data_IF_462562887195
#
_entry.id   IF_462562887195
#
_cell.length_a   1.000
_cell.length_b   1.000
_cell.length_c   1.000
_cell.angle_alpha   90.00
_cell.angle_beta   90.00
_cell.angle_gamma   90.00
#
_symmetry.space_group_name_H-M   'P 1'
#
loop_
_entity.id
_entity.type
_entity.pdbx_description
1 polymer ?
#
# COMPACT_ATOMS: atom_id res chain seq x y z
N UNK A 1 -7.38 14.28 -22.28
CA UNK A 1 -7.82 15.40 -21.18
C UNK A 1 -8.21 14.25 -20.43
N UNK A 2 -7.63 15.01 -18.98
CA UNK A 2 -8.47 14.84 -17.63
C UNK A 2 -6.73 13.39 -16.81
N UNK A 3 -6.28 13.92 -16.60
CA UNK A 3 -5.22 13.36 -15.81
C UNK A 3 -5.49 13.41 -14.47
N UNK A 4 -5.92 12.63 -13.46
CA UNK A 4 -5.97 12.22 -12.31
C UNK A 4 -4.56 12.32 -11.53
N UNK A 5 -4.27 13.27 -10.78
CA UNK A 5 -3.15 13.41 -9.51
C UNK A 5 -3.32 12.91 -8.50
N UNK A 6 -3.54 11.44 -8.03
CA UNK A 6 -3.66 11.29 -6.37
C UNK A 6 -2.64 11.90 -5.35
N UNK A 7 -2.93 12.78 -5.04
CA UNK A 7 -1.95 13.85 -3.91
C UNK A 7 -1.66 12.62 -2.56
N UNK A 8 -0.66 12.48 -1.91
CA UNK A 8 -0.66 11.62 -0.97
C UNK A 8 -1.04 12.66 -0.07
N UNK A 9 -1.70 12.03 1.21
CA UNK A 9 -2.31 12.76 2.27
C UNK A 9 -1.40 12.26 3.42
N UNK A 10 -0.57 13.16 3.32
CA UNK A 10 0.14 13.13 4.76
C UNK A 10 -0.09 13.96 6.22
N UNK A 11 -0.55 13.16 7.38
CA UNK A 11 -1.57 13.47 7.96
C UNK A 11 -0.71 14.52 8.99
N UNK A 12 -0.98 15.95 8.74
CA UNK A 12 -1.01 16.91 9.70
C UNK A 12 -0.23 16.92 11.32
N UNK A 13 -0.85 15.66 11.70
CA UNK A 13 -1.03 15.23 13.16
C UNK A 13 0.19 14.90 13.54
N UNK A 14 1.59 14.38 12.65
CA UNK A 14 2.99 13.51 12.99
C UNK A 14 3.64 14.37 13.14
N UNK A 15 3.67 15.60 11.90
CA UNK A 15 4.82 16.45 11.85
C UNK A 15 4.29 18.06 12.78
N UNK A 16 2.91 17.96 13.55
CA UNK A 16 2.53 18.62 14.48
C UNK A 16 3.11 18.20 15.72
N UNK A 17 3.24 16.68 16.03
CA UNK A 17 3.63 16.44 16.95
C UNK A 17 5.09 16.63 17.19
N UNK A 18 5.82 16.31 16.13
CA UNK A 18 7.27 16.54 16.14
C UNK A 18 8.25 17.46 16.41
N UNK A 19 6.82 18.82 16.23
CA UNK A 19 7.36 20.20 16.26
C UNK A 19 7.02 20.83 17.57
N UNK A 20 5.91 20.01 18.33
CA UNK A 20 5.69 20.27 19.85
C UNK A 20 6.88 19.90 20.55
N UNK A 21 6.98 18.85 20.17
CA UNK A 21 8.51 18.16 21.25
C UNK A 21 9.38 18.72 20.98
N UNK A 22 10.13 19.27 19.81
CA UNK A 22 11.19 20.21 19.03
C UNK A 22 11.44 21.14 20.01
N UNK A 23 10.31 21.84 20.38
CA UNK A 23 9.97 23.35 21.03
C UNK A 23 10.10 22.73 22.79
N UNK A 24 9.41 22.16 23.07
CA UNK A 24 9.60 21.61 24.36
C UNK A 24 11.00 21.27 24.87
N UNK A 25 11.56 20.49 24.01
CA UNK A 25 13.03 19.92 24.37
C UNK A 25 13.74 21.62 23.67
N UNK A 26 13.97 22.53 23.13
CA UNK A 26 14.51 23.44 23.54
C UNK A 26 14.51 24.87 24.77
N UNK A 27 12.66 24.72 24.84
CA UNK A 27 12.18 25.58 26.45
C UNK A 27 13.65 24.78 27.15
N UNK A 28 13.84 23.58 27.57
CA UNK A 28 14.27 22.79 28.81
C UNK A 28 15.86 23.14 28.99
N UNK A 29 16.35 23.61 27.69
CA UNK A 29 17.93 24.12 27.77
C UNK A 29 18.43 25.45 28.32
N UNK A 30 17.24 26.19 28.46
CA UNK A 30 17.63 28.47 28.15
C UNK A 30 17.43 28.41 29.80
N UNK A 31 17.03 28.12 30.39
CA UNK A 31 16.43 28.77 31.89
C UNK A 31 17.64 28.75 33.32
N UNK A 32 19.04 29.18 32.11
CA UNK A 32 19.81 29.34 33.44
C UNK A 32 20.66 30.27 32.96
N UNK A 33 19.85 31.58 33.24
CA UNK A 33 20.95 33.17 32.63
C UNK A 33 20.97 33.69 34.26
N UNK A 34 21.65 32.80 34.57
CA UNK A 34 22.09 33.48 36.26
C UNK A 34 22.47 34.89 35.66
N UNK A 35 22.21 36.03 37.11
CA UNK A 35 21.89 37.18 36.69
C UNK A 35 23.16 37.66 36.54
N UNK A 36 23.60 38.74 35.64
CA UNK A 36 24.56 39.51 35.09
C UNK A 36 24.71 40.54 35.97
N UNK A 37 25.70 40.01 37.62
CA UNK A 37 26.12 41.32 37.96
C UNK A 37 27.43 41.89 37.43
N UNK A 38 27.20 43.13 36.22
CA UNK A 38 27.96 43.63 35.77
C UNK A 38 28.19 44.75 36.50
N UNK A 39 29.45 45.19 37.28
CA UNK A 39 29.57 46.04 37.73
C UNK A 39 29.35 47.62 36.93
N UNK A 40 28.27 48.16 37.38
CA UNK A 40 28.19 49.29 36.42
C UNK A 40 29.01 50.51 36.95
N UNK A 41 29.29 51.44 35.81
CA UNK A 41 30.05 52.61 36.09
C UNK A 41 30.04 53.55 37.28
N UNK A 42 28.35 53.63 37.96
CA UNK A 42 28.32 54.19 39.28
C UNK A 42 28.59 53.61 40.40
N UNK A 43 29.10 52.03 40.31
CA UNK A 43 29.49 51.37 41.52
C UNK A 43 30.63 51.53 41.49
N UNK A 44 31.78 51.92 40.54
CA UNK A 44 33.19 52.31 40.20
C UNK A 44 33.09 53.88 41.07
N UNK A 45 32.35 54.68 40.81
CA UNK A 45 32.69 56.18 41.30
C UNK A 45 32.47 56.11 42.38
N UNK A 46 31.40 55.25 43.53
CA UNK A 46 31.35 55.54 44.48
C UNK A 46 32.18 54.47 45.33
N UNK A 47 32.70 54.73 46.66
CA UNK A 47 33.28 54.17 47.61
C UNK A 47 32.76 54.31 48.83
N UNK A 48 32.68 53.41 49.99
CA UNK A 48 32.39 53.19 51.46
C UNK A 48 33.15 54.35 51.71
N UNK A 49 32.60 55.18 53.03
CA UNK A 49 33.56 56.00 54.06
C UNK A 49 34.10 55.23 54.37
N UNK A 50 33.74 54.00 54.93
CA UNK A 50 34.83 53.19 55.71
C UNK A 50 36.41 52.58 55.07
N UNK A 51 35.72 52.41 53.95
CA UNK A 51 37.21 52.01 52.30
C UNK A 51 38.06 53.23 52.63
N UNK A 52 37.58 54.57 52.47
CA UNK A 52 38.46 55.71 52.17
C UNK A 52 39.00 55.81 53.70
N UNK A 53 38.78 55.51 55.03
CA UNK A 53 39.18 55.61 56.29
C UNK A 53 40.34 55.04 56.20
N UNK A 54 40.44 53.54 56.18
CA UNK A 54 41.04 52.56 55.80
C UNK A 54 41.93 52.74 55.24
N UNK A 55 41.90 53.58 54.52
CA UNK A 55 42.86 53.58 53.11
C UNK A 55 43.69 54.92 53.67
N UNK A 56 43.57 55.58 54.19
CA UNK A 56 44.14 57.16 55.12
C UNK A 56 44.78 56.40 56.05
N UNK A 57 44.02 55.34 56.62
CA UNK A 57 45.06 55.03 57.82
C UNK A 57 46.26 54.36 57.72
N UNK A 58 45.93 53.63 56.59
CA UNK A 58 47.21 52.78 56.06
C UNK A 58 48.24 53.83 55.50
N UNK A 59 47.85 55.01 55.22
CA UNK A 59 48.80 56.15 54.52
C UNK A 59 49.52 56.98 56.08
N UNK A 60 48.96 56.45 57.35
CA UNK A 60 49.62 56.87 58.52
C UNK A 60 48.71 58.52 58.54
N UNK A 61 47.46 58.56 57.81
CA UNK A 61 47.01 59.77 58.38
C UNK A 61 46.28 60.07 59.39
N UNK A 62 46.44 60.77 60.55
CA UNK A 62 45.78 61.24 61.85
C UNK A 62 44.20 62.05 61.74
N UNK A 63 43.76 61.07 62.65
CA UNK A 63 42.44 61.83 62.54
C UNK A 63 41.20 61.44 61.36
N UNK A 64 41.67 60.43 60.03
CA UNK A 64 40.80 60.41 58.98
C UNK A 64 39.28 60.83 59.17
N UNK A 65 38.28 60.16 59.91
CA UNK A 65 37.06 60.98 60.11
C UNK A 65 36.89 62.39 60.08
N UNK A 66 37.84 63.15 61.03
CA UNK A 66 38.02 64.71 61.12
C UNK A 66 38.31 64.76 59.62
N UNK A 67 38.66 64.50 58.87
CA UNK A 67 39.53 65.33 57.67
C UNK A 67 38.01 65.26 56.52
N UNK A 68 37.37 64.12 56.47
CA UNK A 68 36.07 63.65 56.01
C UNK A 68 35.67 64.91 55.84
N UNK A 69 35.05 65.25 57.46
CA UNK A 69 33.92 66.09 58.08
C UNK A 69 34.55 67.56 57.30
N UNK A 70 35.51 67.85 57.67
CA UNK A 70 36.03 69.40 57.34
C UNK A 70 36.00 69.06 55.84
N UNK A 71 36.16 68.07 54.99
CA UNK A 71 35.98 68.54 53.47
C UNK A 71 34.27 68.10 53.51
N UNK A 72 33.48 68.15 53.88
CA UNK A 72 31.95 67.99 53.99
C UNK A 72 31.55 66.73 53.43
N UNK A 73 32.06 65.56 54.42
CA UNK A 73 31.57 64.07 53.67
C UNK A 73 31.56 63.51 55.27
N UNK A 74 30.12 63.77 55.62
CA UNK A 74 30.30 63.82 57.27
C UNK A 74 28.93 62.67 57.66
N UNK A 75 28.07 62.63 56.32
CA UNK A 75 26.48 62.31 56.32
C UNK A 75 26.01 61.02 55.24
N UNK A 76 27.23 60.88 54.54
CA UNK A 76 27.17 60.09 53.49
C UNK A 76 28.09 58.50 53.96
N UNK A 77 27.15 57.62 53.40
CA UNK A 77 27.75 55.90 53.58
C UNK A 77 28.45 55.71 52.47
N UNK A 78 28.48 56.36 51.25
CA UNK A 78 29.16 55.93 50.05
C UNK A 78 29.31 57.76 49.69
N UNK A 79 31.02 57.77 49.41
CA UNK A 79 31.22 59.21 48.79
C UNK A 79 31.62 58.93 47.43
N UNK A 80 30.99 59.92 46.51
CA UNK A 80 31.67 60.17 45.05
C UNK A 80 33.21 60.59 45.20
N UNK A 81 34.27 59.41 44.41
CA UNK A 81 35.44 59.24 44.52
C UNK A 81 36.17 60.65 44.03
N UNK A 82 35.37 61.37 42.64
CA UNK A 82 35.84 62.50 41.98
C UNK A 82 35.71 63.61 42.70
N UNK A 83 34.37 63.48 43.86
CA UNK A 83 33.92 64.80 44.23
C UNK A 83 35.14 65.12 45.37
N UNK A 84 35.36 63.79 46.32
CA UNK A 84 36.32 64.15 46.78
C UNK A 84 38.00 64.54 46.78
N UNK A 85 38.40 63.57 45.34
CA UNK A 85 39.71 64.10 44.91
C UNK A 85 39.33 65.67 44.62
N UNK A 86 38.54 66.28 44.13
CA UNK A 86 38.57 67.91 44.34
C UNK A 86 38.77 68.24 44.97
N UNK A 87 37.46 68.07 46.33
CA UNK A 87 37.80 68.90 47.37
C UNK A 87 39.49 68.70 47.80
N UNK A 88 39.67 67.61 48.05
CA UNK A 88 41.23 67.67 48.24
C UNK A 88 41.91 68.53 47.83
N UNK A 89 41.85 68.34 46.07
CA UNK A 89 42.24 69.06 45.47
C UNK A 89 42.59 70.77 45.85
N UNK A 90 41.36 71.20 46.21
CA UNK A 90 40.67 72.81 46.66
C UNK A 90 41.93 72.87 47.73
N UNK A 91 41.19 71.98 48.93
CA UNK A 91 42.01 72.32 50.41
C UNK A 91 43.47 72.44 50.20
N UNK A 92 44.39 71.63 49.07
CA UNK A 92 45.57 71.43 49.48
C UNK A 92 46.16 73.06 48.62
N UNK A 93 45.29 73.10 47.80
CA UNK A 93 45.41 74.93 47.07
C UNK A 93 45.84 75.67 48.28
N UNK A 94 45.18 75.43 49.39
CA UNK A 94 44.76 76.77 50.64
C UNK A 94 45.88 76.38 51.99
N UNK A 95 47.17 75.48 51.93
CA UNK A 95 47.57 75.57 53.00
C UNK A 95 48.89 75.73 52.96
N UNK A 96 49.28 76.51 53.79
CA UNK A 96 50.74 77.10 53.85
C UNK A 96 51.57 76.31 54.90
N UNK A 97 51.17 75.00 55.21
CA UNK A 97 52.10 74.39 56.80
C UNK A 97 52.52 72.96 55.87
N UNK A 98 53.94 72.40 55.85
CA UNK A 98 54.49 71.23 55.25
C UNK A 98 53.68 70.15 55.87
N UNK A 99 53.76 70.08 57.19
CA UNK A 99 53.39 68.80 57.57
C UNK A 99 51.42 68.34 57.53
N UNK A 100 50.92 69.47 56.90
CA UNK A 100 49.53 69.66 56.67
C UNK A 100 48.98 69.16 55.51
N UNK A 101 50.45 70.02 54.50
CA UNK A 101 50.46 69.52 53.14
C UNK A 101 50.44 67.85 52.84
N UNK A 102 51.71 67.97 53.89
CA UNK A 102 51.95 66.10 53.37
C UNK A 102 50.77 65.26 53.72
N UNK A 103 50.30 65.39 54.86
CA UNK A 103 48.59 64.63 55.10
C UNK A 103 48.33 64.90 54.27
N UNK A 104 47.99 66.20 53.64
CA UNK A 104 46.75 65.76 52.54
C UNK A 104 47.14 65.51 50.95
N UNK A 105 48.44 65.39 50.77
CA UNK A 105 49.06 64.75 49.41
C UNK A 105 49.16 63.35 49.88
N UNK A 106 49.10 62.32 50.65
CA UNK A 106 49.15 61.31 51.28
C UNK A 106 47.98 60.57 50.84
N UNK A 107 46.96 61.76 51.39
CA UNK A 107 45.44 61.48 51.55
C UNK A 107 45.18 60.88 49.73
N UNK A 108 45.34 62.35 49.40
CA UNK A 108 44.93 62.00 47.85
C UNK A 108 45.89 61.03 46.99
N UNK A 109 46.90 60.97 46.87
CA UNK A 109 47.55 59.81 46.61
C UNK A 109 47.11 57.85 47.04
N UNK A 110 46.58 57.92 48.32
CA UNK A 110 46.03 56.80 48.59
C UNK A 110 44.39 56.97 48.28
N UNK A 111 44.03 57.67 48.33
CA UNK A 111 42.94 58.11 47.24
C UNK A 111 42.51 57.57 46.37
N UNK A 112 43.67 57.86 45.17
CA UNK A 112 43.83 57.47 43.80
C UNK A 112 44.14 56.07 43.08
N UNK A 113 45.31 55.40 44.56
CA UNK A 113 45.59 53.90 44.69
C UNK A 113 44.18 53.58 45.02
N UNK A 114 43.52 53.68 45.41
CA UNK A 114 42.12 52.80 45.94
C UNK A 114 41.55 52.91 44.38
N UNK A 115 41.33 54.01 43.97
CA UNK A 115 40.33 54.29 42.69
C UNK A 115 41.21 53.05 41.56
N UNK A 116 42.79 53.80 41.48
CA UNK A 116 43.25 52.39 40.22
C UNK A 116 42.84 51.12 40.56
N UNK A 117 43.01 50.71 42.16
CA UNK A 117 42.62 49.28 42.76
C UNK A 117 41.32 49.16 42.40
N UNK A 118 40.50 49.51 42.08
CA UNK A 118 38.97 49.56 41.68
C UNK A 118 38.99 48.82 40.23
N UNK A 119 39.47 49.78 39.71
CA UNK A 119 39.43 49.67 37.92
C UNK A 119 40.16 48.44 37.44
N UNK A 120 41.33 48.05 38.06
CA UNK A 120 42.15 47.24 37.95
C UNK A 120 40.99 45.63 38.15
N UNK A 121 40.89 45.94 39.64
CA UNK A 121 39.96 44.46 39.93
C UNK A 121 38.15 44.32 39.09
N UNK A 122 37.74 45.56 38.54
CA UNK A 122 36.21 45.29 37.67
C UNK A 122 36.88 45.28 36.40
N UNK A 123 38.25 45.76 35.76
CA UNK A 123 38.41 44.99 34.40
C UNK A 123 39.16 43.66 34.38
N UNK A 124 39.57 43.20 35.31
CA UNK A 124 40.18 41.75 35.71
C UNK A 124 38.78 40.82 35.84
N UNK A 125 37.81 40.87 35.95
CA UNK A 125 36.65 40.12 36.30
C UNK A 125 35.70 40.72 34.88
N UNK A 126 35.13 41.58 34.61
CA UNK A 126 34.80 41.92 33.00
C UNK A 126 36.03 40.97 32.09
N UNK A 127 36.93 41.37 31.96
CA UNK A 127 37.78 40.42 31.01
C UNK A 127 37.77 38.89 31.37
N UNK A 128 37.59 38.46 32.96
CA UNK A 128 37.35 36.86 32.76
C UNK A 128 36.06 36.86 32.64
N UNK A 129 34.90 37.28 32.87
CA UNK A 129 33.20 36.90 32.28
C UNK A 129 32.88 37.05 30.90
N UNK A 130 34.20 38.13 30.34
CA UNK A 130 34.13 37.85 28.63
C UNK A 130 34.75 36.25 27.99
N UNK A 131 35.84 36.16 28.60
CA UNK A 131 36.12 35.32 28.37
C UNK A 131 35.32 33.69 28.19
N UNK A 132 34.46 34.01 29.39
CA UNK A 132 33.23 32.44 29.89
C UNK A 132 32.34 32.87 28.85
N UNK A 133 32.15 33.97 28.70
CA UNK A 133 30.83 34.37 27.51
C UNK A 133 31.07 33.93 25.94
N UNK A 134 32.41 34.07 25.63
CA UNK A 134 32.95 33.62 24.77
C UNK A 134 32.99 32.22 24.42
N UNK A 135 33.62 31.37 25.73
CA UNK A 135 33.45 29.66 25.68
C UNK A 135 32.35 28.96 25.48
N UNK A 136 30.86 29.91 26.24
CA UNK A 136 30.07 29.55 26.66
C UNK A 136 28.82 29.28 24.47
N UNK A 137 29.19 30.78 24.25
CA UNK A 137 28.91 30.88 23.06
C UNK A 137 29.37 30.32 22.14
N UNK A 138 30.63 29.33 22.22
CA UNK A 138 31.14 28.62 21.27
C UNK A 138 30.86 27.16 21.71
N UNK A 139 30.62 26.88 22.68
CA UNK A 139 30.07 25.43 23.34
C UNK A 139 28.55 25.32 23.11
N UNK A 140 27.54 26.81 22.71
CA UNK A 140 26.63 27.00 21.93
C UNK A 140 26.26 26.51 20.78
N UNK A 141 27.01 27.33 20.15
CA UNK A 141 27.48 27.29 18.33
C UNK A 141 27.77 25.86 18.28
N UNK A 142 28.90 25.08 18.67
CA UNK A 142 28.68 23.62 18.42
C UNK A 142 27.51 22.72 18.82
N UNK A 143 27.31 22.95 19.55
CA UNK A 143 25.49 22.35 20.03
C UNK A 143 24.58 22.32 19.12
N UNK A 144 24.76 24.02 18.02
CA UNK A 144 23.74 24.08 16.96
C UNK A 144 24.33 23.36 16.31
N UNK A 145 25.14 23.40 15.30
CA UNK A 145 25.30 22.62 14.71
C UNK A 145 25.71 21.00 14.41
N UNK A 146 26.19 20.73 15.79
CA UNK A 146 25.50 19.46 15.93
C UNK A 146 24.08 18.85 16.12
N UNK A 147 23.37 19.46 16.11
CA UNK A 147 21.51 19.39 15.87
C UNK A 147 21.43 19.50 14.93
N UNK A 148 21.90 20.43 13.89
CA UNK A 148 21.68 20.77 12.60
C UNK A 148 21.56 19.52 11.71
N UNK A 149 23.12 18.74 11.81
CA UNK A 149 23.56 18.12 11.80
C UNK A 149 23.03 16.57 12.01
N UNK A 150 22.67 16.26 12.75
CA UNK A 150 21.27 15.50 13.57
C UNK A 150 20.13 15.01 12.61
N UNK A 151 19.04 16.63 12.37
CA UNK A 151 18.29 17.04 11.84
C UNK A 151 18.46 16.43 10.43
N UNK A 152 19.75 16.93 9.87
CA UNK A 152 19.75 16.59 8.42
C UNK A 152 19.83 14.92 8.10
N UNK A 153 20.24 14.01 8.70
CA UNK A 153 20.46 13.10 8.95
C UNK A 153 19.46 11.98 8.99
N UNK A 154 18.33 12.58 10.07
CA UNK A 154 17.41 12.32 10.71
C UNK A 154 16.43 12.57 9.23
N UNK A 155 16.04 13.29 8.54
CA UNK A 155 15.59 13.81 7.00
C UNK A 155 15.98 12.88 6.32
N UNK A 156 17.48 12.73 5.77
CA UNK A 156 17.67 11.27 5.15
C UNK A 156 17.24 10.24 5.15
N UNK A 157 17.39 10.09 6.22
CA UNK A 157 16.76 8.47 7.03
C UNK A 157 15.32 8.28 6.59
N UNK A 158 14.60 9.30 6.87
CA UNK A 158 12.86 9.26 6.91
C UNK A 158 12.67 9.32 5.42
N UNK A 159 13.44 10.02 4.13
CA UNK A 159 13.15 10.45 2.86
C UNK A 159 13.81 9.01 2.28
N UNK A 160 14.82 7.99 2.40
CA UNK A 160 15.63 7.18 2.24
C UNK A 160 13.99 5.84 2.84
N UNK A 161 13.42 5.97 4.29
CA UNK A 161 12.52 4.95 4.43
C UNK A 161 11.19 5.17 3.61
N UNK A 162 10.89 5.80 3.48
CA UNK A 162 9.92 6.43 2.65
C UNK A 162 10.09 6.41 1.20
N UNK A 163 11.02 6.43 0.71
CA UNK A 163 11.60 5.70 -0.81
C UNK A 163 10.95 4.29 -1.00
N UNK A 164 12.04 3.45 -0.07
CA UNK A 164 11.99 2.30 -0.18
C UNK A 164 10.50 1.67 0.51
N UNK A 165 9.55 2.29 0.88
CA UNK A 165 8.23 1.75 0.93
C UNK A 165 7.77 1.94 -0.02
N UNK A 166 7.53 3.37 -0.85
CA UNK A 166 6.65 3.40 -1.96
C UNK A 166 7.37 2.21 -3.23
N UNK A 167 8.62 2.16 -2.97
CA UNK A 167 8.86 0.92 -4.35
C UNK A 167 8.33 -0.02 -4.13
N UNK A 168 8.74 -0.97 -2.57
CA UNK A 168 8.09 -2.12 -2.34
C UNK A 168 6.39 -1.62 -2.57
N UNK A 169 5.64 -1.05 -2.04
CA UNK A 169 4.27 -0.67 -2.80
C UNK A 169 3.96 -0.87 -4.21
N UNK A 170 4.87 -0.57 -4.86
CA UNK A 170 4.76 -0.19 -6.26
C UNK A 170 5.73 -2.16 -6.87
N UNK A 171 5.88 -2.56 -6.15
CA UNK A 171 6.55 -3.87 -6.67
C UNK A 171 5.68 -4.42 -6.11
N UNK A 172 4.52 -4.56 -5.23
CA UNK A 172 3.59 -5.65 -4.84
C UNK A 172 2.36 -5.64 -5.81
N UNK A 173 2.48 -3.80 -5.88
CA UNK A 173 1.31 -3.50 -6.87
C UNK A 173 1.50 -4.21 -8.33
N UNK A 174 2.46 -3.55 -9.06
CA UNK A 174 2.97 -4.77 -9.80
C UNK A 174 2.89 -6.23 -10.09
N UNK A 175 3.07 -7.13 -8.99
CA UNK A 175 3.30 -8.12 -8.76
C UNK A 175 1.83 -8.57 -8.77
N UNK A 176 0.97 -8.22 -8.61
CA UNK A 176 -0.48 -8.44 -8.03
C UNK A 176 -1.25 -8.40 -9.42
N UNK A 177 -0.85 -6.91 -9.99
CA UNK A 177 -1.50 -7.12 -11.54
C UNK A 177 -1.08 -7.83 -12.61
N UNK A 178 0.42 -8.09 -12.54
CA UNK A 178 0.72 -9.24 -13.30
C UNK A 178 0.21 -10.93 -13.11
N UNK A 179 -0.36 -11.14 -11.79
CA UNK A 179 -0.93 -12.59 -11.73
C UNK A 179 -2.19 -12.23 -11.86
N UNK A 180 -2.98 -10.83 -11.50
CA UNK A 180 -4.08 -10.84 -12.19
C UNK A 180 -4.28 -11.29 -13.60
N UNK A 181 -3.26 -10.30 -14.43
CA UNK A 181 -3.77 -10.44 -15.96
C UNK A 181 -3.46 -12.17 -16.26
N UNK A 182 -2.48 -12.69 -15.57
CA UNK A 182 -2.30 -13.70 -16.14
C UNK A 182 -3.16 -14.97 -15.36
N UNK A 183 -4.12 -14.63 -14.03
CA UNK A 183 -5.23 -15.09 -14.42
C UNK A 183 -6.44 -15.48 -15.33
N UNK A 184 -6.75 -14.05 -15.84
CA UNK A 184 -7.74 -13.48 -16.73
C UNK A 184 -7.17 -14.30 -18.04
N UNK A 185 -6.03 -14.29 -18.58
CA UNK A 185 -5.65 -14.66 -19.36
C UNK A 185 -5.33 -16.10 -19.85
N UNK A 186 -5.37 -16.77 -19.11
CA UNK A 186 -5.67 -18.18 -18.33
C UNK A 186 -6.84 -18.54 -18.76
N UNK A 187 -7.67 -18.08 -17.87
CA UNK A 187 -9.28 -18.25 -17.96
C UNK A 187 -10.34 -17.69 -19.14
N UNK A 188 -9.33 -16.73 -19.99
CA UNK A 188 -10.11 -16.59 -21.54
C UNK A 188 -9.72 -17.75 -22.76
N UNK A 189 -8.16 -18.28 -22.34
CA UNK A 189 -7.77 -19.13 -22.91
C UNK A 189 -8.23 -20.69 -22.82
N UNK A 190 -8.43 -21.13 -21.14
CA UNK A 190 -9.48 -21.80 -21.24
C UNK A 190 -11.23 -22.14 -21.72
N UNK A 191 -11.79 -20.73 -21.39
CA UNK A 191 -12.95 -20.84 -22.24
C UNK A 191 -12.96 -20.61 -23.29
N UNK A 192 -12.34 -20.39 -24.21
CA UNK A 192 -11.89 -20.24 -25.73
C UNK A 192 -11.80 -21.98 -26.42
N UNK A 193 -11.15 -22.41 -25.58
CA UNK A 193 -10.61 -23.60 -25.90
C UNK A 193 -11.76 -24.50 -25.27
N UNK A 194 -12.81 -24.52 -24.32
CA UNK A 194 -13.92 -25.40 -24.08
C UNK A 194 -14.69 -24.99 -25.27
N UNK A 195 -14.76 -23.63 -25.36
CA UNK A 195 -16.13 -22.82 -26.68
C UNK A 195 -15.62 -24.12 -27.62
N UNK A 196 -14.78 -23.59 -28.26
CA UNK A 196 -13.76 -24.62 -29.40
C UNK A 196 -14.14 -26.05 -29.19
N UNK A 197 -14.21 -26.72 -28.52
CA UNK A 197 -14.41 -28.26 -28.40
C UNK A 197 -16.26 -28.08 -28.42
N UNK A 198 -16.53 -27.59 -27.69
CA UNK A 198 -18.21 -27.57 -27.93
C UNK A 198 -19.08 -27.45 -29.47
N UNK A 199 -18.46 -26.69 -30.00
CA UNK A 199 -18.15 -26.02 -31.57
C UNK A 199 -18.05 -27.44 -32.13
N UNK A 200 -17.29 -27.81 -32.33
CA UNK A 200 -16.72 -29.28 -32.95
C UNK A 200 -17.36 -30.20 -32.62
N UNK A 201 -18.26 -30.58 -31.27
CA UNK A 201 -19.02 -31.52 -31.26
C UNK A 201 -20.11 -31.02 -31.50
N UNK A 202 -20.60 -30.50 -31.66
CA UNK A 202 -22.16 -29.57 -32.20
C UNK A 202 -21.72 -29.78 -33.64
N UNK A 203 -20.70 -29.48 -34.03
CA UNK A 203 -20.62 -29.49 -35.81
C UNK A 203 -20.62 -31.66 -36.05
N UNK A 204 -20.20 -31.94 -35.00
CA UNK A 204 -20.06 -33.38 -35.60
C UNK A 204 -21.50 -33.68 -35.31
N UNK A 205 -21.97 -33.64 -34.32
CA UNK A 205 -23.75 -33.93 -34.30
C UNK A 205 -24.67 -33.53 -35.16
N UNK A 206 -24.41 -32.39 -35.84
CA UNK A 206 -25.30 -31.99 -37.16
C UNK A 206 -24.99 -32.49 -38.12
N UNK A 207 -23.88 -32.68 -38.34
CA UNK A 207 -23.32 -34.07 -39.45
C UNK A 207 -23.83 -35.31 -39.47
N UNK A 208 -23.81 -36.25 -38.11
CA UNK A 208 -24.12 -36.84 -37.55
C UNK A 208 -26.01 -36.95 -38.21
N UNK A 209 -26.72 -35.89 -37.51
CA UNK A 209 -27.95 -35.71 -37.91
C UNK A 209 -28.76 -35.73 -39.32
N UNK A 210 -27.38 -35.13 -40.00
CA UNK A 210 -27.67 -35.09 -41.49
C UNK A 210 -27.84 -36.47 -41.99
N UNK A 211 -26.52 -37.35 -41.52
CA UNK A 211 -26.41 -38.50 -42.01
C UNK A 211 -27.25 -39.37 -41.79
N UNK A 212 -27.94 -39.53 -40.70
CA UNK A 212 -29.02 -40.40 -40.31
C UNK A 212 -30.37 -39.92 -40.80
N UNK A 213 -30.68 -38.37 -41.26
CA UNK A 213 -32.12 -37.70 -41.68
C UNK A 213 -31.87 -38.53 -42.82
N UNK A 214 -30.58 -38.80 -43.67
CA UNK A 214 -30.43 -39.19 -45.10
C UNK A 214 -30.61 -40.47 -45.66
N UNK A 215 -30.12 -41.21 -44.68
CA UNK A 215 -30.00 -42.51 -44.33
C UNK A 215 -31.51 -43.37 -44.28
N UNK A 216 -32.62 -42.04 -43.23
CA UNK A 216 -33.68 -42.59 -43.33
C UNK A 216 -34.68 -42.36 -44.10
N UNK A 217 -34.24 -41.31 -44.60
CA UNK A 217 -34.80 -40.71 -46.24
C UNK A 217 -35.03 -42.40 -47.57
N UNK A 218 -33.99 -42.25 -47.75
CA UNK A 218 -33.46 -43.62 -48.29
C UNK A 218 -34.10 -44.94 -48.44
N UNK A 219 -34.36 -45.17 -46.79
CA UNK A 219 -34.98 -46.39 -46.72
C UNK A 219 -36.49 -46.47 -46.63
N UNK A 220 -36.93 -45.14 -46.32
CA UNK A 220 -38.24 -44.86 -46.94
C UNK A 220 -38.93 -44.85 -48.27
N UNK A 221 -37.87 -44.19 -48.86
CA UNK A 221 -38.14 -44.37 -50.08
C UNK A 221 -37.84 -45.92 -50.54
N UNK A 222 -36.99 -46.44 -50.63
CA UNK A 222 -36.97 -47.99 -50.66
C UNK A 222 -38.11 -48.74 -50.10
N UNK A 223 -38.40 -48.46 -48.56
CA UNK A 223 -39.81 -49.12 -48.40
C UNK A 223 -41.01 -48.73 -49.18
N UNK A 224 -41.29 -47.61 -49.78
CA UNK A 224 -42.60 -47.13 -50.16
C UNK A 224 -42.40 -48.16 -51.91
N UNK A 225 -41.16 -47.92 -52.24
CA UNK A 225 -40.95 -48.55 -53.69
C UNK A 225 -41.11 -50.00 -53.64
N UNK A 226 -40.78 -50.82 -52.32
CA UNK A 226 -41.09 -52.11 -52.15
C UNK A 226 -42.66 -52.37 -52.12
N UNK A 227 -43.28 -51.41 -51.23
CA UNK A 227 -44.75 -51.45 -51.14
C UNK A 227 -45.61 -51.67 -52.55
N UNK A 228 -44.93 -50.35 -53.24
CA UNK A 228 -45.47 -50.34 -54.37
C UNK A 228 -45.23 -51.36 -55.15
N UNK A 229 -44.21 -52.53 -55.23
CA UNK A 229 -43.79 -53.97 -55.83
C UNK A 229 -44.27 -55.02 -55.82
N UNK A 230 -44.34 -54.79 -53.98
CA UNK A 230 -45.90 -56.01 -53.69
C UNK A 230 -47.24 -55.75 -54.40
N UNK A 231 -47.38 -54.75 -54.36
CA UNK A 231 -49.00 -54.24 -54.54
C UNK A 231 -48.62 -54.66 -56.03
N UNK A 232 -48.43 -54.30 -57.01
CA UNK A 232 -47.97 -54.82 -58.47
C UNK A 232 -48.00 -56.39 -58.26
N UNK A 233 -47.28 -57.16 -57.71
CA UNK A 233 -46.98 -58.60 -57.92
C UNK A 233 -48.31 -59.14 -57.40
N UNK A 234 -49.15 -58.75 -56.20
CA UNK A 234 -50.05 -58.79 -55.82
C UNK A 234 -51.76 -58.66 -57.44
N UNK A 235 -51.70 -57.58 -57.80
CA UNK A 235 -52.37 -57.74 -59.12
C UNK A 235 -51.96 -58.55 -59.81
N UNK A 236 -51.07 -59.02 -60.38
CA UNK A 236 -50.57 -59.86 -61.17
C UNK A 236 -51.08 -61.27 -60.77
N UNK A 237 -50.82 -61.44 -59.73
CA UNK A 237 -51.47 -62.84 -58.88
C UNK A 237 -52.83 -62.86 -59.33
N UNK A 238 -53.61 -61.89 -58.68
CA UNK A 238 -55.08 -61.85 -59.02
C UNK A 238 -55.05 -61.93 -60.16
N UNK A 239 -54.94 -61.56 -61.25
CA UNK A 239 -54.96 -61.32 -62.64
C UNK A 239 -54.97 -63.23 -62.84
N UNK A 240 -53.50 -63.46 -62.27
CA UNK A 240 -53.62 -64.68 -63.17
C UNK A 240 -54.20 -65.55 -62.53
N UNK A 241 -54.85 -65.95 -61.39
CA UNK A 241 -56.11 -66.55 -60.45
C UNK A 241 -57.18 -66.43 -61.63
N UNK A 242 -57.80 -65.18 -61.88
CA UNK A 242 -58.71 -65.29 -62.72
C UNK A 242 -58.78 -65.79 -63.66
N UNK A 243 -57.56 -65.46 -64.56
CA UNK A 243 -57.44 -66.45 -65.75
C UNK A 243 -57.67 -67.89 -65.48
N UNK A 244 -56.73 -68.52 -64.44
CA UNK A 244 -56.69 -69.56 -63.97
C UNK A 244 -58.15 -70.45 -63.55
N UNK A 245 -58.84 -69.71 -62.98
CA UNK A 245 -60.17 -69.96 -62.89
C UNK A 245 -61.64 -69.98 -64.30
N UNK A 246 -60.66 -69.17 -65.01
CA UNK A 246 -61.74 -68.87 -66.28
C UNK A 246 -61.57 -70.25 -66.96
N UNK A 247 -60.19 -70.36 -67.49
CA UNK A 247 -59.57 -71.85 -67.62
C UNK A 247 -60.27 -72.86 -66.96
N UNK A 248 -60.05 -73.01 -66.07
CA UNK A 248 -60.53 -74.20 -65.31
C UNK A 248 -61.73 -74.53 -65.59
N UNK A 249 -63.13 -73.08 -66.12
CA UNK A 249 -63.82 -73.14 -66.44
C UNK A 249 -64.32 -73.53 -67.50
N UNK A 250 -63.74 -73.29 -68.53
CA UNK A 250 -63.65 -73.72 -69.79
C UNK A 250 -63.31 -75.29 -70.16
N UNK A 251 -62.30 -75.52 -69.43
CA UNK A 251 -61.84 -76.97 -69.04
C UNK A 251 -62.65 -77.98 -68.57
N UNK A 252 -63.68 -77.46 -67.76
CA UNK A 252 -64.78 -78.07 -67.36
C UNK A 252 -65.94 -78.21 -68.16
N UNK A 253 -66.10 -77.28 -68.63
CA UNK A 253 -66.76 -76.76 -70.16
C UNK A 253 -66.65 -77.78 -71.23
N UNK A 254 -65.52 -78.11 -71.69
CA UNK A 254 -65.09 -78.88 -72.64
C UNK A 254 -64.84 -80.45 -72.50
N UNK A 255 -64.17 -80.66 -71.00
CA UNK A 255 -64.34 -81.87 -70.34
C UNK A 255 -65.81 -82.62 -70.00
N UNK A 256 -67.03 -81.76 -70.04
CA UNK A 256 -68.36 -81.86 -69.79
C UNK A 256 -69.03 -82.36 -71.56
N UNK A 257 -68.23 -81.26 -72.35
CA UNK A 257 -68.88 -81.77 -73.62
C UNK A 257 -68.24 -83.10 -74.01
N UNK A 258 -67.09 -83.89 -73.62
CA UNK A 258 -66.51 -85.16 -73.98
C UNK A 258 -67.18 -86.21 -73.34
N UNK A 259 -67.42 -85.97 -72.04
CA UNK A 259 -67.90 -86.86 -71.09
C UNK A 259 -69.09 -88.13 -71.89
N UNK A 260 -69.22 -88.05 -72.78
CA UNK A 260 -70.45 -88.94 -73.65
C UNK A 260 -69.77 -90.41 -74.25
N UNK A 261 -68.52 -90.73 -73.55
CA UNK A 261 -68.09 -92.25 -74.07
C UNK A 261 -67.17 -92.54 -72.77
N UNK A 262 -67.24 -93.74 -72.80
CA UNK A 262 -66.35 -94.61 -71.30
C UNK A 262 -65.94 -95.79 -72.11
N UNK A 263 -63.96 -95.96 -72.04
CA UNK A 263 -63.89 -97.31 -72.00
C UNK A 263 -62.10 -97.14 -71.96
N UNK A 264 -62.17 -97.65 -70.40
CA UNK A 264 -60.94 -98.86 -70.55
C UNK A 264 -59.41 -98.52 -71.31
N UNK A 265 -58.63 -98.64 -70.22
CA UNK A 265 -57.78 -99.46 -70.03
C UNK A 265 -56.59 -99.20 -69.07
N UNK A 266 -56.11 -100.58 -68.23
CA UNK A 266 -54.92 -100.21 -67.48
C UNK A 266 -53.76 -100.86 -67.88
N UNK A 267 -52.09 -100.97 -67.95
CA UNK A 267 -51.35 -101.17 -68.43
C UNK A 267 -50.28 -100.64 -67.44
N UNK A 268 -48.99 -101.18 -67.23
CA UNK A 268 -48.32 -102.25 -66.50
C UNK A 268 -47.35 -101.54 -65.65
N UNK A 269 -46.73 -101.97 -64.85
CA UNK A 269 -45.19 -101.52 -64.09
C UNK A 269 -44.22 -101.68 -65.05
N UNK A 270 -43.24 -100.49 -64.90
CA UNK A 270 -42.03 -100.18 -66.03
C UNK A 270 -40.75 -100.83 -64.88
N UNK A 271 -39.96 -101.55 -64.84
CA UNK A 271 -39.48 -102.02 -64.13
C UNK A 271 -37.70 -101.16 -64.67
N UNK A 272 -37.79 -99.84 -65.17
CA UNK A 272 -36.74 -99.63 -65.40
C UNK A 272 -36.62 -98.03 -65.01
N UNK A 273 -36.95 -97.74 -63.63
CA UNK A 273 -36.90 -96.59 -63.15
C UNK A 273 -36.04 -96.95 -62.09
N UNK A 274 -35.78 -97.89 -61.69
CA UNK A 274 -34.74 -98.50 -60.43
C UNK A 274 -33.18 -98.06 -60.33
N UNK A 275 -32.83 -98.68 -62.07
CA UNK A 275 -31.63 -97.64 -62.12
C UNK A 275 -31.56 -96.65 -62.51
N UNK A 276 -32.01 -95.84 -63.04
CA UNK A 276 -32.36 -94.54 -63.14
C UNK A 276 -32.09 -93.74 -61.70
N UNK A 277 -33.02 -94.27 -60.52
CA UNK A 277 -32.60 -93.62 -59.47
C UNK A 277 -31.55 -94.16 -58.55
N UNK A 278 -31.11 -94.99 -59.31
CA UNK A 278 -29.85 -95.55 -58.23
C UNK A 278 -28.85 -94.43 -58.86
N UNK A 279 -29.00 -94.03 -60.59
CA UNK A 279 -27.61 -93.10 -60.46
C UNK A 279 -28.10 -91.53 -60.13
N UNK A 280 -28.98 -91.48 -60.48
CA UNK A 280 -29.94 -90.17 -59.69
C UNK A 280 -29.04 -90.17 -58.31
N UNK A 281 -29.58 -90.91 -57.64
CA UNK A 281 -29.05 -91.19 -55.89
C UNK A 281 -27.17 -91.07 -56.06
N UNK A 282 -26.54 -91.76 -56.83
CA UNK A 282 -25.16 -91.39 -57.26
C UNK A 282 -25.01 -90.26 -57.56
N UNK A 283 -25.75 -89.50 -58.45
CA UNK A 283 -25.42 -88.14 -58.99
C UNK A 283 -25.62 -87.29 -57.44
N UNK A 284 -26.50 -87.29 -56.66
CA UNK A 284 -26.61 -87.10 -55.35
C UNK A 284 -25.58 -86.92 -54.45
N UNK A 285 -25.50 -88.19 -54.12
CA UNK A 285 -23.90 -88.42 -53.29
C UNK A 285 -22.84 -87.42 -53.91
N UNK A 286 -22.93 -87.63 -55.11
CA UNK A 286 -21.30 -86.95 -56.08
C UNK A 286 -21.69 -86.07 -55.72
N UNK A 287 -22.64 -84.91 -55.89
CA UNK A 287 -23.07 -83.46 -55.85
C UNK A 287 -22.44 -83.08 -54.14
N UNK A 288 -23.37 -84.06 -53.12
CA UNK A 288 -23.10 -83.86 -52.18
C UNK A 288 -21.37 -84.05 -51.29
N UNK A 289 -21.05 -84.53 -52.38
CA UNK A 289 -19.26 -84.61 -51.83
C UNK A 289 -18.67 -83.56 -52.03
N UNK A 290 -18.89 -82.96 -53.76
CA UNK A 290 -18.60 -82.08 -54.42
C UNK A 290 -18.82 -80.49 -53.60
N UNK A 291 -20.25 -80.67 -53.01
CA UNK A 291 -20.92 -79.59 -52.38
C UNK A 291 -19.83 -79.58 -50.96
N UNK A 292 -19.13 -80.28 -49.95
CA UNK A 292 -18.52 -80.54 -48.86
C UNK A 292 -17.28 -80.62 -49.05
N UNK A 293 -16.86 -80.76 -50.18
CA UNK A 293 -15.10 -80.47 -50.83
C UNK A 293 -15.11 -78.80 -50.90
N UNK A 294 -16.34 -78.24 -51.76
CA UNK A 294 -16.02 -76.77 -51.45
C UNK A 294 -15.68 -75.98 -51.02
N UNK A 295 -17.21 -76.72 -49.56
CA UNK A 295 -17.10 -75.86 -48.23
C UNK A 295 -15.53 -76.26 -47.62
N UNK A 296 -14.82 -77.45 -47.73
CA UNK A 296 -13.95 -77.09 -46.74
C UNK A 296 -12.00 -76.63 -47.84
N UNK A 297 -12.55 -76.30 -48.97
CA UNK A 297 -12.07 -75.70 -49.77
C UNK A 297 -11.98 -73.99 -49.67
N UNK A 298 -13.13 -73.79 -49.11
CA UNK A 298 -13.50 -72.25 -49.03
C UNK A 298 -12.79 -71.94 -46.92
N UNK A 299 -13.29 -72.49 -46.36
CA UNK A 299 -12.55 -72.35 -44.91
C UNK A 299 -10.66 -72.54 -45.15
N UNK A 300 -10.71 -73.61 -46.28
CA UNK A 300 -9.18 -73.21 -45.91
C UNK A 300 -8.62 -72.01 -46.45
N UNK A 301 -9.68 -71.85 -47.79
CA UNK A 301 -8.92 -70.53 -48.11
C UNK A 301 -9.28 -69.32 -47.20
N UNK A 302 -10.27 -69.17 -46.40
CA UNK A 302 -10.38 -68.11 -45.78
C UNK A 302 -8.98 -68.12 -44.44
N UNK A 303 -9.06 -69.47 -43.90
CA UNK A 303 -8.01 -69.86 -42.85
C UNK A 303 -6.77 -68.97 -43.19
N UNK A 304 -6.34 -69.39 -44.92
CA UNK A 304 -5.02 -68.95 -45.31
C UNK A 304 -5.21 -67.35 -45.72
N UNK A 305 -6.44 -66.97 -46.06
CA UNK A 305 -6.54 -65.47 -45.95
C UNK A 305 -6.13 -64.83 -44.84
N UNK A 306 -6.63 -65.32 -43.80
CA UNK A 306 -6.38 -64.95 -42.19
C UNK A 306 -4.64 -64.81 -42.37
N UNK A 307 -4.20 -65.46 -42.05
CA UNK A 307 -2.86 -65.80 -42.26
C UNK A 307 -1.64 -64.57 -42.92
N UNK A 308 -2.48 -64.87 -44.29
CA UNK A 308 -1.52 -63.78 -44.89
C UNK A 308 -1.60 -62.35 -44.43
N UNK A 309 -3.03 -61.64 -43.79
CA UNK A 309 -3.46 -60.66 -43.44
C UNK A 309 -2.20 -60.26 -41.85
N UNK A 310 -2.53 -61.29 -41.39
CA UNK A 310 -1.44 -61.57 -39.69
C UNK A 310 0.03 -61.28 -40.18
N UNK A 311 0.27 -62.28 -41.30
CA UNK A 311 1.72 -61.62 -41.76
C UNK A 311 2.04 -60.55 -42.29
N UNK A 312 1.05 -59.86 -43.06
CA UNK A 312 0.99 -58.42 -43.52
C UNK A 312 0.88 -57.64 -42.01
N UNK A 313 0.73 -57.44 -41.59
CA UNK A 313 0.13 -56.93 -40.15
C UNK A 313 1.85 -56.85 -39.27
N UNK A 314 2.06 -58.78 -39.57
CA UNK A 314 3.65 -58.58 -38.68
C UNK A 314 4.55 -57.75 -39.78
N UNK A 315 4.67 -57.92 -41.04
CA UNK A 315 5.71 -56.93 -41.86
C UNK A 315 5.61 -55.65 -41.96
N UNK A 316 4.30 -55.57 -41.46
CA UNK A 316 4.03 -53.61 -41.60
C UNK A 316 4.58 -53.19 -40.09
N UNK A 317 4.21 -54.21 -38.77
CA UNK A 317 5.12 -53.91 -37.25
C UNK A 317 6.51 -53.65 -37.51
N UNK A 318 6.73 -54.77 -38.50
CA UNK A 318 8.63 -54.79 -38.82
C UNK A 318 8.85 -54.15 -39.45
N UNK A 319 8.82 -53.60 -40.51
CA UNK A 319 9.18 -52.23 -41.47
C UNK A 319 9.05 -51.19 -40.38
N UNK A 320 8.29 -50.37 -39.75
CA UNK A 320 7.92 -49.70 -38.80
C UNK A 320 8.81 -49.70 -38.12
N UNK A 321 9.30 -50.45 -37.32
CA UNK A 321 10.13 -50.83 -36.36
C UNK A 321 11.20 -50.78 -36.91
N UNK A 322 11.79 -51.15 -38.28
CA UNK A 322 13.13 -50.95 -39.01
C UNK A 322 13.57 -49.36 -39.44
N UNK A 323 13.06 -48.98 -39.86
CA UNK A 323 12.49 -47.35 -40.22
C UNK A 323 12.66 -46.10 -38.68
N UNK A 324 12.47 -47.10 -37.63
CA UNK A 324 13.14 -46.30 -36.15
C UNK A 324 14.16 -46.27 -35.64
N UNK A 325 14.93 -47.40 -36.10
CA UNK A 325 16.55 -48.48 -36.10
C UNK A 325 17.38 -47.50 -37.31
N UNK A 326 16.65 -47.21 -38.28
CA UNK A 326 17.63 -46.46 -39.20
C UNK A 326 17.40 -44.92 -39.00
N UNK A 327 16.64 -44.52 -38.32
CA UNK A 327 16.78 -42.90 -37.93
C UNK A 327 17.94 -43.01 -36.67
N UNK A 328 17.88 -43.89 -35.83
CA UNK A 328 18.92 -43.61 -34.58
C UNK A 328 20.82 -44.20 -35.00
N UNK A 329 20.60 -44.23 -36.01
CA UNK A 329 22.25 -44.51 -36.63
C UNK A 329 23.03 -43.84 -37.43
N UNK A 330 22.48 -42.69 -37.38
CA UNK A 330 23.34 -41.28 -38.63
C UNK A 330 23.24 -40.21 -37.68
N UNK A 331 23.59 -39.79 -37.07
CA UNK A 331 24.06 -38.82 -36.09
C UNK A 331 25.09 -38.56 -34.99
N UNK A 332 26.08 -39.64 -35.12
CA UNK A 332 27.33 -38.76 -34.36
C UNK A 332 28.48 -38.87 -35.80
N UNK A 333 29.09 -37.58 -35.99
CA UNK A 333 30.13 -37.62 -36.01
C UNK A 333 29.96 -35.84 -36.47
N UNK A 334 30.79 -35.21 -35.29
CA UNK A 334 31.23 -33.45 -35.60
C UNK A 334 30.78 -32.26 -35.15
N UNK A 335 30.68 -31.62 -33.82
CA UNK A 335 31.09 -30.46 -33.44
C UNK A 335 30.74 -29.26 -33.88
N UNK A 336 30.00 -28.55 -33.23
CA UNK A 336 30.71 -26.99 -32.49
C UNK A 336 29.32 -26.59 -32.13
N UNK A 337 29.48 -25.47 -30.98
CA UNK A 337 29.21 -24.00 -30.96
C UNK A 337 27.22 -23.77 -30.29
N UNK A 338 27.07 -24.06 -29.09
CA UNK A 338 26.60 -22.56 -28.05
C UNK A 338 25.16 -22.80 -28.72
N UNK A 339 24.49 -22.70 -27.65
CA UNK A 339 23.18 -21.86 -26.68
C UNK A 339 22.31 -22.67 -26.03
N UNK A 340 21.83 -22.50 -24.66
CA UNK A 340 20.80 -23.34 -23.45
C UNK A 340 19.77 -22.95 -24.42
N UNK A 341 18.79 -24.03 -23.78
CA UNK A 341 17.57 -23.95 -22.79
C UNK A 341 16.95 -25.48 -22.54
N UNK A 342 17.06 -25.54 -21.18
CA UNK A 342 16.16 -26.14 -20.18
C UNK A 342 14.73 -26.83 -21.01
N UNK A 343 14.73 -28.17 -20.04
CA UNK A 343 13.45 -28.66 -19.63
C UNK A 343 13.19 -30.27 -20.29
N UNK A 344 13.32 -30.67 -18.93
CA UNK A 344 12.05 -32.47 -18.73
C UNK A 344 12.24 -33.50 -19.90
N UNK A 345 12.84 -34.19 -19.18
CA UNK A 345 12.35 -35.16 -17.67
C UNK A 345 11.52 -36.48 -18.39
N UNK A 346 12.29 -37.99 -18.18
CA UNK A 346 11.85 -39.17 -17.68
C UNK A 346 13.00 -40.00 -17.86
N UNK A 347 12.92 -40.94 -16.69
CA UNK A 347 11.97 -41.71 -16.03
C UNK A 347 12.65 -42.73 -15.03
N UNK A 348 11.91 -42.88 -13.66
CA UNK A 348 12.59 -43.44 -12.45
C UNK A 348 12.92 -45.33 -12.72
N UNK A 349 13.40 -45.74 -12.30
CA UNK A 349 13.82 -47.31 -12.15
C UNK A 349 13.65 -47.24 -10.51
N UNK A 350 12.77 -48.69 -10.57
CA UNK A 350 12.83 -49.91 -9.67
C UNK A 350 13.94 -49.23 -8.23
N UNK A 351 12.81 -49.58 -7.15
CA UNK A 351 12.85 -50.10 -5.94
C UNK A 351 14.16 -50.81 -4.98
N UNK A 352 15.14 -50.05 -4.09
CA UNK A 352 15.27 -51.07 -3.06
C UNK A 352 15.04 -50.49 -1.55
N UNK A 353 13.78 -51.12 -1.06
CA UNK A 353 13.45 -50.69 0.49
C UNK A 353 14.85 -50.33 1.43
N UNK A 354 14.97 -49.58 2.30
CA UNK A 354 14.93 -49.74 4.16
C UNK A 354 14.24 -48.50 5.03
N UNK A 355 13.80 -48.78 5.52
CA UNK A 355 13.43 -48.63 7.59
C UNK A 355 12.90 -47.05 7.54
N UNK A 356 11.69 -46.79 8.24
CA UNK A 356 11.57 -46.53 8.98
C UNK A 356 10.52 -45.20 9.30
N UNK A 357 9.13 -45.90 9.69
CA UNK A 357 8.03 -44.81 9.96
C UNK A 357 8.35 -44.97 11.58
N UNK A 358 7.39 -43.75 12.07
CA UNK A 358 5.87 -43.48 11.72
C UNK A 358 5.75 -41.65 12.59
N UNK A 359 4.88 -41.09 12.03
CA UNK A 359 3.56 -40.93 12.45
C UNK A 359 2.60 -39.53 11.75
N UNK A 360 1.71 -40.06 11.48
CA UNK A 360 0.62 -38.96 12.00
C UNK A 360 -0.12 -37.59 10.75
N UNK A 361 -0.83 -37.99 10.37
CA UNK A 361 -2.26 -37.49 10.01
C UNK A 361 -2.00 -36.49 8.61
N UNK A 362 -2.83 -37.21 7.44
CA UNK A 362 -3.95 -36.59 7.07
C UNK A 362 -4.55 -37.65 5.59
N UNK A 363 -5.38 -38.26 5.95
CA UNK A 363 -6.21 -38.78 4.63
C UNK A 363 -6.55 -37.32 3.57
N UNK A 364 -5.96 -37.42 2.41
CA UNK A 364 -6.69 -37.29 1.37
C UNK A 364 -7.37 -38.30 0.20
N UNK A 365 -8.31 -38.45 0.76
CA UNK A 365 -9.33 -39.25 -0.52
C UNK A 365 -8.88 -38.59 -1.65
N UNK A 366 -8.35 -39.19 -2.77
CA UNK A 366 -8.86 -38.73 -4.47
C UNK A 366 -9.77 -40.09 -4.40
N UNK A 367 -11.21 -39.63 -5.19
CA UNK A 367 -11.79 -40.89 -5.97
C UNK A 367 -11.75 -40.05 -7.12
N UNK A 368 -11.45 -40.50 -7.81
CA UNK A 368 -11.66 -40.87 -9.26
C UNK A 368 -12.82 -42.10 -9.25
N UNK A 369 -14.48 -41.36 -10.12
CA UNK A 369 -15.20 -42.25 -9.43
C UNK A 369 -16.40 -41.89 -10.34
N UNK A 370 -16.86 -42.37 -11.38
CA UNK A 370 -17.78 -41.92 -12.28
C UNK A 370 -19.69 -41.26 -11.29
N UNK A 371 -20.29 -40.41 -12.02
CA UNK A 371 -21.61 -40.51 -11.63
C UNK A 371 -22.59 -40.85 -10.18
N UNK A 372 -22.65 -39.78 -9.59
CA UNK A 372 -23.64 -39.99 -8.13
C UNK A 372 -24.29 -38.60 -7.68
N UNK A 373 -25.46 -38.52 -7.76
CA UNK A 373 -25.93 -37.48 -7.71
C UNK A 373 -26.27 -36.96 -6.27
N UNK A 374 -25.00 -36.92 -5.36
CA UNK A 374 -25.29 -36.46 -4.15
C UNK A 374 -24.46 -35.59 -3.50
N UNK A 375 -24.12 -34.52 -4.65
CA UNK A 375 -23.14 -33.33 -4.43
C UNK A 375 -23.80 -32.43 -4.08
N UNK A 376 -24.94 -31.85 -4.07
CA UNK A 376 -25.72 -30.57 -3.93
C UNK A 376 -25.57 -30.04 -2.50
N UNK A 377 -25.32 -30.75 -1.24
CA UNK A 377 -25.70 -30.97 0.01
C UNK A 377 -24.33 -30.05 0.88
N UNK A 378 -23.28 -30.44 -0.24
CA UNK A 378 -22.31 -29.70 0.49
C UNK A 378 -22.00 -28.15 -0.30
N UNK A 379 -22.47 -27.63 -1.31
CA UNK A 379 -22.30 -26.33 -2.06
C UNK A 379 -23.62 -26.20 -1.61
N UNK A 380 -24.25 -26.39 -1.16
CA UNK A 380 -25.46 -25.24 0.10
C UNK A 380 -24.64 -25.11 1.21
N UNK A 381 -23.92 -25.71 1.66
CA UNK A 381 -23.71 -25.27 3.18
C UNK A 381 -22.83 -24.16 2.71
N UNK A 382 -21.71 -24.42 1.79
CA UNK A 382 -20.76 -23.49 1.65
C UNK A 382 -21.02 -22.27 1.05
N UNK A 383 -21.97 -22.26 0.84
CA UNK A 383 -22.79 -20.68 0.20
C UNK A 383 -23.66 -20.08 1.08
N UNK A 384 -24.23 -20.87 2.24
CA UNK A 384 -24.64 -20.65 3.35
C UNK A 384 -23.85 -19.82 4.16
N UNK A 385 -22.69 -20.62 4.07
CA UNK A 385 -21.32 -19.94 5.65
C UNK A 385 -20.79 -18.56 4.80
N UNK A 386 -21.03 -18.44 3.21
CA UNK A 386 -20.12 -17.26 2.77
C UNK A 386 -21.15 -16.21 2.86
N UNK A 387 -22.84 -16.80 2.40
CA UNK A 387 -23.49 -15.35 3.11
C UNK A 387 -23.80 -15.10 4.77
N UNK A 388 -23.43 -15.77 5.34
CA UNK A 388 -23.41 -15.59 6.60
C UNK A 388 -22.53 -14.77 7.09
N UNK A 389 -21.28 -14.83 5.91
CA UNK A 389 -20.09 -13.89 6.46
C UNK A 389 -19.66 -12.90 5.43
N UNK A 390 -20.90 -12.66 4.42
CA UNK A 390 -21.19 -11.13 3.85
C UNK A 390 -21.96 -10.14 4.94
N UNK A 391 -22.95 -11.02 5.24
CA UNK A 391 -23.93 -10.14 6.34
C UNK A 391 -23.43 -10.00 7.57
N UNK A 392 -22.22 -10.57 7.90
CA UNK A 392 -21.30 -10.20 9.37
C UNK A 392 -20.66 -8.85 8.52
N UNK A 393 -19.95 -8.94 7.73
CA UNK A 393 -19.42 -7.75 7.15
C UNK A 393 -19.94 -6.72 6.85
N UNK A 394 -20.93 -6.68 6.69
CA UNK A 394 -22.32 -5.62 6.00
C UNK A 394 -22.34 -5.08 7.36
N UNK A 395 -22.95 -6.09 8.65
CA UNK A 395 -22.57 -5.33 9.88
C UNK A 395 -21.49 -4.57 10.39
N UNK A 396 -20.29 -4.60 9.40
CA UNK A 396 -18.90 -4.53 10.29
C UNK A 396 -19.07 -3.04 9.20
N UNK A 397 -19.72 -3.13 7.91
CA UNK A 397 -19.45 -1.84 7.29
C UNK A 397 -20.57 -0.66 7.73
N UNK A 398 -21.66 -1.33 8.09
CA UNK A 398 -22.55 -0.31 8.50
C UNK A 398 -22.34 0.33 9.66
N UNK A 399 -21.86 -0.40 10.93
CA UNK A 399 -20.75 -0.03 11.97
C UNK A 399 -19.73 1.01 12.22
N UNK A 400 -19.07 0.78 10.64
CA UNK A 400 -17.94 1.40 10.59
C UNK A 400 -18.51 3.25 9.63
N UNK A 401 -19.00 3.06 9.03
CA UNK A 401 -20.08 3.78 8.27
C UNK A 401 -20.66 4.85 9.58
N UNK A 402 -21.21 4.12 10.74
CA UNK A 402 -21.73 5.07 11.73
C UNK A 402 -20.87 6.10 12.64
N UNK A 403 -19.74 5.12 12.74
CA UNK A 403 -18.57 5.57 13.48
C UNK A 403 -17.66 6.95 12.50
N UNK A 404 -17.66 6.51 11.28
CA UNK A 404 -17.27 7.75 10.60
C UNK A 404 -17.89 8.87 10.47
N UNK A 405 -19.35 8.58 10.25
CA UNK A 405 -20.46 9.68 10.34
C UNK A 405 -20.18 10.50 12.20
N UNK A 406 -20.33 10.13 13.14
CA UNK A 406 -19.49 10.39 14.52
C UNK A 406 -18.14 10.72 14.56
N UNK A 407 -17.60 10.57 13.82
CA UNK A 407 -16.16 11.04 13.76
C UNK A 407 -15.82 12.30 12.89
N UNK A 408 -17.11 12.42 12.08
CA UNK A 408 -17.37 13.81 10.98
C UNK A 408 -18.09 14.64 11.78
N UNK A 409 -18.59 14.44 12.76
CA UNK A 409 -19.44 14.90 13.85
C UNK A 409 -18.53 15.95 14.51
N UNK A 410 -18.01 15.35 15.28
CA UNK A 410 -16.92 15.18 16.25
C UNK A 410 -15.95 15.97 15.52
N UNK A 411 -15.84 16.04 14.61
CA UNK A 411 -14.29 16.70 14.06
C UNK A 411 -15.03 18.03 13.84
N UNK A 412 -16.67 18.44 13.51
CA UNK A 412 -17.41 19.64 12.80
C UNK A 412 -16.99 20.30 13.99
N UNK A 413 -18.07 19.57 14.67
CA UNK A 413 -17.83 20.34 16.33
C UNK A 413 -16.77 20.87 16.85
N UNK A 414 -15.15 19.92 17.21
CA UNK A 414 -14.05 20.87 17.20
C UNK A 414 -13.67 21.19 16.56
N UNK A 415 -14.08 21.94 14.64
CA UNK A 415 -14.20 23.33 13.99
C UNK A 415 -14.80 24.12 14.42
N UNK A 416 -16.14 24.07 14.63
CA UNK A 416 -16.73 25.05 15.15
C UNK A 416 -16.13 25.08 16.84
N UNK A 417 -16.28 24.99 17.68
CA UNK A 417 -15.63 24.83 18.72
C UNK A 417 -14.22 25.76 19.12
N UNK A 418 -13.33 25.40 17.78
CA UNK A 418 -12.29 26.39 17.31
C UNK A 418 -12.18 27.36 16.45
N UNK A 419 -13.63 28.15 16.06
CA UNK A 419 -14.18 28.78 15.62
C UNK A 419 -13.87 30.18 15.85
N UNK A 420 -12.37 30.28 17.19
CA UNK A 420 -12.31 31.61 17.37
C UNK A 420 -11.24 31.41 16.00
N UNK A 421 -11.67 32.41 15.23
CA UNK A 421 -10.87 32.73 13.84
C UNK A 421 -9.32 33.16 14.59
N UNK A 422 -8.08 32.90 13.86
CA UNK A 422 -6.64 33.85 13.88
C UNK A 422 -7.43 35.16 14.41
N UNK A 423 -7.92 35.59 13.81
CA UNK A 423 -8.38 37.17 13.78
C UNK A 423 -9.14 37.24 15.39
N UNK A 424 -10.07 36.74 15.47
CA UNK A 424 -10.71 36.65 17.07
C UNK A 424 -9.66 36.61 17.77
N UNK A 425 -8.58 35.40 17.92
CA UNK A 425 -7.63 35.31 18.91
C UNK A 425 -7.16 36.69 19.09
N UNK A 426 -6.54 36.82 17.96
CA UNK A 426 -5.48 38.19 18.03
C UNK A 426 -6.30 39.47 18.23
N UNK A 427 -8.04 39.54 18.24
CA UNK A 427 -8.59 40.63 18.49
C UNK A 427 -8.45 40.69 20.04
N UNK A 428 -8.69 39.99 20.64
CA UNK A 428 -8.69 38.80 22.07
C UNK A 428 -7.29 39.61 23.00
N UNK A 429 -6.29 39.46 22.00
CA UNK A 429 -5.14 39.42 22.68
C UNK A 429 -4.83 40.87 22.78
N UNK A 430 -5.49 41.60 21.55
CA UNK A 430 -5.25 43.01 21.11
C UNK A 430 -5.89 43.91 22.29
N UNK A 431 -6.75 43.24 23.11
CA UNK A 431 -8.00 44.18 23.87
C UNK A 431 -7.64 43.80 24.82
N UNK A 432 -6.89 42.32 24.94
CA UNK A 432 -5.98 42.11 26.74
C UNK A 432 -4.54 43.10 26.63
N UNK A 433 -4.09 43.38 25.46
CA UNK A 433 -2.80 43.95 25.53
C UNK A 433 -2.77 45.62 25.95
N UNK A 434 -4.15 46.03 25.44
CA UNK A 434 -5.17 47.53 25.15
C UNK A 434 -5.13 47.92 26.81
N UNK A 435 -6.31 46.49 27.26
CA UNK A 435 -5.82 46.29 28.94
C UNK A 435 -5.14 46.91 29.93
N UNK A 436 -3.98 45.76 29.17
CA UNK A 436 -2.74 46.38 30.12
C UNK A 436 -1.95 47.36 29.92
N UNK A 437 -1.88 48.39 28.82
CA UNK A 437 -1.69 49.34 28.72
C UNK A 437 -2.38 50.62 28.74
N UNK A 438 -3.71 50.54 28.90
CA UNK A 438 -4.65 51.30 29.77
C UNK A 438 -3.95 52.25 31.03
N UNK A 439 -3.49 51.23 32.06
CA UNK A 439 -2.79 52.22 33.29
C UNK A 439 -1.64 52.68 33.00
N UNK A 440 -1.20 52.00 31.89
CA UNK A 440 0.12 53.07 31.38
C UNK A 440 -0.38 54.13 30.74
N UNK A 441 -0.86 54.76 29.90
CA UNK A 441 -1.50 55.45 29.40
C UNK A 441 -2.60 56.53 30.21
N UNK A 442 -2.83 56.15 31.26
CA UNK A 442 -3.30 57.18 32.41
C UNK A 442 -2.38 57.36 33.07
N UNK A 443 -1.14 56.88 33.88
CA UNK A 443 0.37 57.18 33.99
C UNK A 443 0.95 58.34 33.18
N UNK A 444 0.81 58.29 32.31
CA UNK A 444 1.41 59.24 31.35
C UNK A 444 0.76 60.30 31.19
N UNK A 445 -0.70 60.68 30.87
CA UNK A 445 -1.42 61.51 31.08
C UNK A 445 -2.16 62.65 31.87
N UNK A 446 -1.94 61.60 33.70
CA UNK A 446 -2.11 62.02 35.18
C UNK A 446 -0.08 62.83 35.06
N UNK A 447 1.14 61.83 34.90
CA UNK A 447 1.67 62.95 34.81
C UNK A 447 2.32 64.06 34.28
N UNK A 448 1.68 63.86 33.25
CA UNK A 448 1.38 65.44 31.95
C UNK A 448 0.74 66.39 32.70
N UNK A 449 -0.28 65.87 33.33
CA UNK A 449 -1.08 67.17 33.93
C UNK A 449 -0.42 67.53 35.10
N UNK A 450 -0.11 66.78 35.90
CA UNK A 450 0.56 67.49 37.18
C UNK A 450 1.99 68.02 36.76
N UNK A 451 2.79 67.63 35.79
CA UNK A 451 3.81 69.03 34.97
C UNK A 451 3.08 69.95 34.53
N UNK A 452 2.17 69.92 34.21
CA UNK A 452 0.99 71.56 33.82
C UNK A 452 0.96 72.42 34.90
N UNK A 453 0.74 71.63 35.41
CA UNK A 453 -0.08 72.24 37.10
C UNK A 453 1.19 72.86 37.56
N UNK A 454 2.02 72.10 37.73
CA UNK A 454 3.32 72.80 38.36
C UNK A 454 4.32 73.74 37.97
N UNK A 455 4.36 73.41 36.62
CA UNK A 455 4.42 74.65 35.65
C UNK A 455 3.71 75.87 35.88
N UNK A 456 2.55 75.62 36.18
CA UNK A 456 1.72 77.31 36.57
C UNK A 456 1.76 77.95 37.74
N UNK A 457 1.83 76.88 38.80
CA UNK A 457 1.95 77.21 40.01
C UNK A 457 3.36 78.24 40.04
N UNK A 458 4.84 77.87 39.55
CA UNK A 458 6.01 78.25 39.37
C UNK A 458 6.02 80.00 38.69
N UNK A 459 5.24 80.12 37.73
CA UNK A 459 4.89 81.37 36.86
C UNK A 459 3.64 81.89 37.48
N UNK A 460 3.30 81.23 38.50
CA UNK A 460 2.08 82.20 39.78
C UNK A 460 2.96 82.91 40.63
N UNK A 461 4.23 82.29 41.42
CA UNK A 461 5.23 82.96 41.83
C UNK A 461 5.83 83.57 42.04
N UNK A 462 6.36 83.85 40.85
CA UNK A 462 7.08 84.84 40.19
C UNK A 462 6.58 86.28 39.73
N UNK A 463 5.00 86.46 39.90
CA UNK A 463 4.68 87.28 39.20
C UNK A 463 4.25 87.84 40.18
N UNK A 464 3.83 87.11 41.83
CA UNK A 464 3.56 87.73 42.92
C UNK A 464 4.06 88.47 43.82
N UNK A 465 5.92 88.32 43.33
CA UNK A 465 6.82 89.13 44.09
C UNK A 465 7.36 90.20 43.52
N UNK A 466 6.32 90.13 42.25
CA UNK A 466 7.31 91.57 41.40
C UNK A 466 6.16 92.91 41.77
N UNK A 467 4.79 92.36 42.24
CA UNK A 467 3.62 93.40 42.54
C UNK A 467 3.33 93.20 43.65
N UNK A 468 4.25 93.19 45.35
CA UNK A 468 3.98 93.51 46.53
C UNK A 468 4.96 95.41 46.70
N UNK A 469 5.35 95.80 45.82
CA UNK A 469 6.27 96.94 46.00
C UNK A 469 6.41 98.23 45.00
N UNK A 470 5.00 98.57 44.99
CA UNK A 470 4.45 100.24 44.74
C UNK A 470 2.99 100.12 45.05
N UNK A 471 2.79 101.39 45.79
CA UNK A 471 1.54 101.98 45.66
C UNK A 471 0.77 101.79 46.53
N UNK A 472 0.74 102.06 47.91
CA UNK A 472 -0.36 103.34 48.86
C UNK A 472 0.19 104.42 48.10
N UNK A 473 -1.10 105.21 48.15
CA UNK A 473 -1.47 106.73 48.02
C UNK A 473 -2.97 106.82 47.41
N UNK A 474 -4.06 107.10 47.94
CA UNK A 474 -5.04 108.12 47.47
C UNK A 474 -5.52 107.94 46.21
N UNK A 475 -6.70 108.57 45.87
CA UNK A 475 -8.14 108.57 46.87
C UNK A 475 -9.31 109.14 45.77
N UNK A 476 -10.55 108.96 46.78
CA UNK A 476 -11.64 109.43 46.13
C UNK A 476 -11.87 110.20 45.40
N UNK A 477 -13.25 111.45 45.15
CA UNK A 477 -14.92 109.85 45.02
C UNK A 477 -15.61 110.84 43.84
N UNK A 478 -16.67 110.03 43.22
CA UNK A 478 -18.32 110.13 42.96
C UNK A 478 -18.85 109.65 42.84
#
# INVERSE_FOLDING_TARGET
MNSNTTGATTSPTAAAKLKQLSIQSQAQHSSSVESLDTVTPQQLETISVHSIMEAWELASIPNTRNLLHVLGFDEEEEVNLQQLTKALEEELRGIDGDHEQSNMLRALAALQATELGNYRLAYRQQHEENLKLRADNKAANQRVALLAVEVDERHASLEDNSKKQVQQLEQRHASMVREITLRMTNDRDHWTSMTGKLEAQLKSLEQEEIRLRTELELVRTENTELESEQQKAHIQITELLEQNIKLNQELAQTSSSIGGTPEHSPLRPRRHSEDKEEEMLQLMEKLAALQMENAQLRDKTDELTIEIESLNVELIRSKTKAKKQEKQEKQEDQESAATATKRRGDSPSKTHLTEESPRLGKQRKCTEGEQSDASNSGDWLALNSELQRSQSQDEELTSLRQRVAELEEELKAAKEGRSLTPESRSKELETSLEQMHVPMRIARTTGKRNLARSGSCLRRSDRSTKMSSTRATRSSPS
#
